data_IF_859697155119
#
_entry.id   IF_859697155119
#
_cell.length_a   1.000
_cell.length_b   1.000
_cell.length_c   1.000
_cell.angle_alpha   90.00
_cell.angle_beta   90.00
_cell.angle_gamma   90.00
#
_symmetry.space_group_name_H-M   'P 1'
#
loop_
_entity.id
_entity.type
_entity.pdbx_description
1 polymer ?
#
# COMPACT_ATOMS: atom_id res chain seq x y z
N UNK A 1 23.86 -11.71 -2.96
CA UNK A 1 23.13 -10.18 -2.52
C UNK A 1 23.46 -9.17 -3.70
N UNK A 2 22.55 -8.88 -4.45
CA UNK A 2 22.76 -7.73 -4.80
C UNK A 2 22.69 -6.23 -4.87
N UNK A 3 23.69 -5.50 -5.46
CA UNK A 3 24.51 -4.35 -5.89
C UNK A 3 23.52 -3.29 -6.38
N UNK A 4 23.36 -2.23 -5.94
CA UNK A 4 23.05 -1.27 -6.45
C UNK A 4 24.48 -0.09 -6.59
N UNK A 5 24.60 0.70 -8.32
CA UNK A 5 25.65 1.61 -7.91
C UNK A 5 25.04 2.69 -9.28
N UNK A 6 25.79 3.66 -8.75
CA UNK A 6 25.61 5.00 -8.76
C UNK A 6 26.50 5.93 -9.74
N UNK A 7 26.41 5.82 -11.22
CA UNK A 7 27.40 6.99 -11.83
C UNK A 7 29.09 6.14 -11.70
N UNK A 8 29.97 6.48 -11.60
CA UNK A 8 30.91 6.35 -11.27
C UNK A 8 31.32 5.47 -10.02
N UNK A 9 30.95 5.83 -9.18
CA UNK A 9 30.80 5.50 -7.85
C UNK A 9 30.53 3.90 -7.71
N UNK A 10 30.81 2.99 -6.91
CA UNK A 10 30.52 1.29 -6.17
C UNK A 10 29.70 1.64 -4.95
N UNK A 11 29.22 1.37 -4.72
CA UNK A 11 27.96 1.65 -3.60
C UNK A 11 28.02 0.25 -2.82
N UNK A 12 28.89 0.35 -1.87
CA UNK A 12 28.17 -1.48 -0.93
C UNK A 12 27.07 -0.76 -0.33
N UNK A 13 26.43 -1.88 0.86
CA UNK A 13 25.39 -2.03 1.43
C UNK A 13 25.57 -1.38 2.58
N UNK A 14 25.22 -0.36 2.95
CA UNK A 14 25.39 0.97 3.51
C UNK A 14 26.30 2.41 3.65
N UNK A 15 25.93 2.50 2.55
CA UNK A 15 26.55 3.98 1.80
C UNK A 15 25.82 4.63 1.17
N UNK A 16 25.08 5.82 2.24
CA UNK A 16 24.30 6.37 1.20
C UNK A 16 24.81 7.29 0.09
N UNK A 17 24.67 6.76 -1.00
CA UNK A 17 25.16 7.79 -2.69
C UNK A 17 23.74 8.28 -2.37
N UNK A 18 24.20 9.42 -2.63
CA UNK A 18 23.02 10.30 -3.09
C UNK A 18 22.21 10.25 -4.46
N UNK A 19 21.29 9.69 -4.57
CA UNK A 19 20.08 9.78 -5.49
C UNK A 19 19.91 11.57 -6.13
N UNK A 20 19.89 12.34 -7.29
CA UNK A 20 19.49 13.41 -7.63
C UNK A 20 18.98 13.52 -8.26
N UNK A 21 17.61 13.92 -7.93
CA UNK A 21 15.95 13.80 -9.19
C UNK A 21 15.78 15.33 -9.37
N UNK A 22 15.46 15.54 -10.52
CA UNK A 22 15.39 17.06 -10.68
C UNK A 22 13.45 17.18 -11.01
N UNK A 23 13.05 17.49 -10.44
CA UNK A 23 11.24 17.16 -10.14
C UNK A 23 11.01 18.41 -11.16
N UNK A 24 10.16 17.89 -11.78
CA UNK A 24 9.45 18.59 -13.41
C UNK A 24 8.70 19.51 -12.99
N UNK A 25 8.60 20.80 -13.99
CA UNK A 25 7.43 21.87 -13.90
C UNK A 25 6.04 21.03 -13.96
N UNK A 26 4.94 21.19 -12.94
CA UNK A 26 3.53 20.35 -13.27
C UNK A 26 2.91 20.95 -14.48
N UNK A 27 2.59 20.93 -15.70
CA UNK A 27 1.94 21.17 -16.38
C UNK A 27 0.07 21.06 -16.08
N UNK A 28 -0.53 21.69 -16.13
CA UNK A 28 -2.04 21.42 -15.71
C UNK A 28 -3.12 20.59 -15.91
N UNK A 29 -3.27 19.53 -14.74
CA UNK A 29 -3.81 17.90 -14.59
C UNK A 29 -2.40 17.18 -14.75
N UNK A 30 -1.38 17.63 -14.63
CA UNK A 30 -0.09 16.20 -14.71
C UNK A 30 0.19 15.89 -13.22
N UNK A 31 0.58 14.39 -13.07
CA UNK A 31 1.40 14.38 -12.09
C UNK A 31 2.48 14.64 -11.09
N UNK A 32 3.25 14.80 -10.25
CA UNK A 32 4.60 14.72 -10.20
C UNK A 32 5.48 13.80 -10.90
N UNK A 33 6.77 14.62 -11.74
CA UNK A 33 7.52 14.06 -12.22
C UNK A 33 8.93 14.16 -12.10
N UNK A 34 9.85 13.02 -12.42
CA UNK A 34 10.96 13.37 -11.71
C UNK A 34 12.28 12.74 -12.65
N UNK A 35 13.16 13.70 -13.07
CA UNK A 35 14.40 13.00 -13.65
C UNK A 35 15.29 12.56 -12.91
N UNK A 36 16.06 11.49 -13.69
CA UNK A 36 17.41 10.80 -12.70
C UNK A 36 18.48 11.77 -13.11
N UNK A 37 19.18 12.68 -12.79
CA UNK A 37 20.63 12.98 -13.11
C UNK A 37 21.58 12.19 -13.34
N UNK A 38 21.69 10.85 -12.59
CA UNK A 38 22.84 10.06 -12.64
C UNK A 38 22.34 8.22 -12.52
N UNK A 39 22.90 7.62 -13.82
CA UNK A 39 22.16 6.40 -13.97
C UNK A 39 22.00 5.39 -12.61
N UNK A 40 21.26 4.33 -12.33
CA UNK A 40 21.83 3.60 -11.31
C UNK A 40 21.12 2.01 -11.90
N UNK A 41 21.95 1.20 -11.66
CA UNK A 41 22.66 0.16 -12.09
C UNK A 41 22.25 -0.66 -10.88
N UNK A 42 21.16 -1.95 -10.71
CA UNK A 42 21.49 -3.07 -10.13
C UNK A 42 21.55 -4.38 -10.50
N UNK A 43 22.63 -4.93 -9.72
CA UNK A 43 22.92 -5.83 -10.50
C UNK A 43 22.93 -7.24 -9.53
N UNK A 44 22.07 -8.53 -9.61
CA UNK A 44 21.53 -8.91 -8.65
C UNK A 44 21.97 -10.70 -9.57
N UNK A 45 21.23 -11.70 -8.78
CA UNK A 45 21.54 -13.29 -9.36
C UNK A 45 20.14 -13.79 -9.51
N UNK A 46 19.62 -14.03 -10.14
CA UNK A 46 18.37 -14.53 -10.61
C UNK A 46 18.64 -15.97 -9.45
N UNK A 47 16.82 -16.42 -9.49
CA UNK A 47 16.89 -17.72 -8.90
C UNK A 47 17.04 -18.69 -9.17
N UNK A 48 17.71 -19.11 -10.82
CA UNK A 48 18.41 -19.99 -11.92
C UNK A 48 20.07 -20.06 -11.81
N UNK A 49 20.53 -19.10 -10.77
CA UNK A 49 21.96 -18.69 -10.62
C UNK A 49 22.33 -17.88 -11.39
N UNK A 50 21.75 -17.25 -12.69
CA UNK A 50 22.27 -16.73 -13.83
C UNK A 50 22.31 -15.34 -13.29
N UNK A 51 23.29 -14.32 -13.71
CA UNK A 51 23.56 -13.30 -13.38
C UNK A 51 22.55 -12.13 -14.20
N UNK A 52 21.83 -11.08 -13.39
CA UNK A 52 21.00 -10.06 -13.49
C UNK A 52 21.67 -9.04 -13.58
N UNK A 53 21.48 -7.76 -14.62
CA UNK A 53 22.20 -6.59 -14.16
C UNK A 53 21.40 -5.52 -15.44
N UNK A 54 20.86 -4.71 -14.78
CA UNK A 54 19.97 -3.50 -15.68
C UNK A 54 20.77 -2.36 -15.23
N UNK A 55 20.33 -1.04 -15.80
CA UNK A 55 21.26 -0.47 -15.87
C UNK A 55 19.84 0.93 -15.86
N UNK A 56 19.36 1.91 -15.14
CA UNK A 56 18.53 2.94 -15.51
C UNK A 56 19.25 3.90 -16.48
N UNK A 57 18.98 4.40 -17.51
CA UNK A 57 19.69 4.98 -18.23
C UNK A 57 19.68 6.35 -17.88
N UNK A 58 20.69 7.85 -17.51
CA UNK A 58 20.52 9.16 -17.08
C UNK A 58 19.70 9.65 -18.12
N UNK A 59 19.13 10.66 -17.25
CA UNK A 59 18.23 11.41 -18.21
C UNK A 59 18.63 11.98 -19.43
N UNK A 60 19.66 11.86 -19.96
CA UNK A 60 20.18 12.91 -20.97
C UNK A 60 19.81 12.15 -22.36
N UNK A 61 18.59 11.63 -22.26
CA UNK A 61 17.70 11.34 -23.33
C UNK A 61 16.61 11.49 -23.16
N UNK A 62 15.59 12.48 -23.58
CA UNK A 62 14.72 12.97 -23.69
C UNK A 62 13.37 12.43 -22.97
N UNK A 63 13.42 11.28 -22.76
CA UNK A 63 12.18 10.39 -23.08
C UNK A 63 11.75 9.48 -21.55
N UNK A 64 12.62 9.48 -20.44
CA UNK A 64 12.67 8.66 -19.77
C UNK A 64 12.54 9.64 -18.17
N UNK A 65 11.07 9.56 -17.66
CA UNK A 65 10.52 9.91 -16.28
C UNK A 65 10.07 9.43 -15.73
N UNK A 66 10.12 9.54 -13.93
CA UNK A 66 9.45 8.38 -13.22
C UNK A 66 8.71 9.11 -12.11
N UNK A 67 6.88 8.77 -11.89
CA UNK A 67 6.59 10.02 -11.09
C UNK A 67 6.55 10.07 -9.63
N UNK A 68 7.77 8.87 -9.06
CA UNK A 68 8.45 8.05 -8.06
C UNK A 68 7.05 7.21 -7.65
N UNK A 69 7.15 6.50 -6.88
CA UNK A 69 5.70 5.61 -6.23
C UNK A 69 4.65 6.64 -5.92
N UNK A 70 4.15 6.55 -6.56
CA UNK A 70 2.36 7.01 -6.47
C UNK A 70 1.57 6.58 -5.57
N UNK A 71 1.78 6.94 -4.11
CA UNK A 71 1.35 6.39 -3.47
C UNK A 71 -0.06 7.24 -2.93
N UNK A 72 -1.64 7.10 -3.09
CA UNK A 72 -2.23 7.63 -2.59
C UNK A 72 -2.07 8.31 -1.52
N UNK A 73 -2.50 9.12 -1.38
CA UNK A 73 -2.21 10.71 -0.15
C UNK A 73 -2.96 10.18 1.64
N UNK A 74 -4.07 8.56 1.31
CA UNK A 74 -4.35 7.94 2.21
C UNK A 74 -3.85 6.95 2.73
N UNK A 75 -2.54 6.62 1.94
CA UNK A 75 -1.79 5.48 2.44
C UNK A 75 -0.67 5.98 2.51
N UNK A 76 0.40 7.22 2.60
CA UNK A 76 1.38 7.81 2.80
C UNK A 76 1.70 7.13 4.31
N UNK A 77 0.78 7.10 5.27
CA UNK A 77 0.85 6.68 6.69
C UNK A 77 1.41 5.57 7.00
N UNK A 78 1.51 4.36 6.04
CA UNK A 78 1.70 2.89 5.69
C UNK A 78 2.72 2.74 4.82
N UNK A 79 3.02 3.46 4.10
CA UNK A 79 4.20 3.56 2.78
C UNK A 79 4.76 4.78 2.30
N UNK A 80 6.10 5.28 3.24
CA UNK A 80 6.30 6.77 2.84
C UNK A 80 6.73 6.76 1.50
N UNK A 81 6.61 7.90 0.58
CA UNK A 81 6.72 7.91 -0.40
C UNK A 81 8.38 7.84 -1.29
N UNK A 82 9.22 7.98 0.07
CA UNK A 82 10.49 8.08 0.22
C UNK A 82 11.44 7.30 0.70
N UNK A 83 12.70 7.27 0.78
CA UNK A 83 13.21 5.95 1.52
C UNK A 83 14.56 5.15 0.62
N UNK A 84 14.82 4.36 1.72
CA UNK A 84 15.33 2.97 1.34
C UNK A 84 15.28 2.29 -0.12
N UNK A 85 13.64 2.33 -0.53
CA UNK A 85 13.38 1.59 -1.45
C UNK A 85 12.89 2.48 -2.48
N UNK A 86 13.71 3.75 -2.78
CA UNK A 86 13.56 4.49 -3.72
C UNK A 86 14.69 4.11 -4.98
N UNK A 87 15.58 3.45 -4.87
CA UNK A 87 16.72 2.63 -6.14
C UNK A 87 15.70 2.06 -6.47
N UNK A 88 15.08 0.71 -5.88
CA UNK A 88 14.60 -0.25 -6.55
C UNK A 88 13.31 0.27 -6.89
N UNK A 89 12.67 1.18 -6.75
CA UNK A 89 11.67 1.80 -7.43
C UNK A 89 11.85 2.40 -8.79
N UNK A 90 12.85 3.28 -8.76
CA UNK A 90 13.67 3.61 -10.34
C UNK A 90 13.69 2.50 -11.05
N UNK A 91 14.29 1.32 -10.38
CA UNK A 91 14.62 0.10 -11.33
C UNK A 91 13.68 -0.57 -11.51
N UNK A 92 12.83 -0.63 -10.72
CA UNK A 92 11.27 -1.03 -11.25
C UNK A 92 10.37 -0.84 -12.20
N UNK A 93 10.70 0.63 -12.40
CA UNK A 93 9.96 1.50 -13.53
C UNK A 93 10.41 1.19 -15.13
N UNK A 94 11.91 1.78 -14.86
CA UNK A 94 12.58 1.35 -15.88
C UNK A 94 12.24 0.10 -16.60
N UNK A 95 12.26 -1.44 -15.77
CA UNK A 95 12.08 -2.18 -15.71
C UNK A 95 10.17 -2.87 -16.56
N UNK A 96 9.29 -2.39 -16.04
CA UNK A 96 7.99 -1.80 -16.32
C UNK A 96 7.81 -1.56 -17.67
N UNK A 97 8.42 -0.72 -18.60
CA UNK A 97 8.24 -0.31 -19.91
C UNK A 97 8.89 -1.11 -20.42
N UNK A 98 10.33 -1.74 -19.92
CA UNK A 98 10.72 -2.75 -20.87
C UNK A 98 9.95 -3.95 -21.42
N UNK A 99 9.58 -3.83 -22.51
CA UNK A 99 8.98 -4.90 -23.18
C UNK A 99 9.59 -6.84 -23.58
N UNK A 100 10.83 -6.52 -23.19
CA UNK A 100 11.47 -7.62 -23.06
C UNK A 100 11.32 -8.06 -21.60
N UNK A 101 10.59 -7.79 -20.57
CA UNK A 101 10.87 -7.84 -19.30
C UNK A 101 9.30 -8.17 -19.05
N UNK A 102 9.29 -9.40 -18.19
CA UNK A 102 7.53 -9.37 -17.76
C UNK A 102 7.39 -8.90 -16.82
N UNK A 103 6.20 -8.35 -16.64
CA UNK A 103 5.73 -7.31 -15.58
C UNK A 103 6.32 -8.20 -14.20
N UNK A 104 5.18 -9.48 -14.21
CA UNK A 104 5.67 -10.42 -12.85
C UNK A 104 7.05 -10.09 -12.13
N UNK A 105 7.70 -10.64 -13.55
CA UNK A 105 9.15 -10.31 -13.11
C UNK A 105 9.70 -9.41 -12.57
N UNK A 106 9.41 -8.12 -13.09
CA UNK A 106 9.98 -6.91 -13.07
C UNK A 106 9.52 -6.41 -11.50
N UNK A 107 8.24 -6.90 -11.22
CA UNK A 107 7.63 -6.87 -9.61
C UNK A 107 8.35 -7.68 -8.47
N UNK A 108 8.81 -9.00 -8.93
CA UNK A 108 10.05 -9.61 -8.14
C UNK A 108 11.05 -9.34 -8.17
N UNK A 109 11.85 -8.67 -9.03
CA UNK A 109 12.77 -8.28 -8.95
C UNK A 109 12.81 -6.68 -8.13
N UNK A 110 12.21 -5.95 -7.61
CA UNK A 110 11.61 -5.03 -6.98
C UNK A 110 11.29 -5.18 -5.88
N UNK A 111 10.87 -6.15 -5.33
CA UNK A 111 10.74 -6.80 -4.23
C UNK A 111 12.05 -7.60 -3.54
N UNK A 112 13.26 -8.05 -4.70
CA UNK A 112 14.52 -8.58 -3.80
C UNK A 112 15.47 -7.68 -4.15
N UNK A 113 15.20 -6.31 -4.81
CA UNK A 113 16.08 -5.27 -4.78
C UNK A 113 15.98 -4.49 -3.39
N UNK A 114 14.06 -4.12 -2.60
CA UNK A 114 14.15 -3.76 -1.96
C UNK A 114 14.91 -4.40 -0.52
N UNK A 115 14.97 -5.87 -0.55
CA UNK A 115 15.42 -6.96 0.29
C UNK A 115 17.56 -6.53 -0.17
N UNK A 116 17.26 -6.25 -0.49
CA UNK A 116 19.04 -5.84 -0.99
C UNK A 116 19.40 -4.35 -0.61
N UNK A 117 18.43 -3.28 -0.18
CA UNK A 117 18.42 -2.40 0.45
C UNK A 117 17.74 -2.52 1.94
N UNK A 118 17.95 -3.71 2.16
CA UNK A 118 17.51 -4.00 3.71
C UNK A 118 16.25 -3.24 3.86
N UNK A 119 15.22 -3.10 3.15
CA UNK A 119 14.07 -2.63 3.78
C UNK A 119 13.38 -3.51 3.97
N UNK A 120 12.40 -3.28 5.24
CA UNK A 120 12.19 -4.34 6.46
C UNK A 120 10.99 -5.25 5.47
N UNK A 121 10.78 -6.46 5.98
CA UNK A 121 10.09 -7.97 5.69
C UNK A 121 8.66 -7.39 5.60
N UNK A 122 8.24 -6.83 5.91
CA UNK A 122 6.47 -6.30 5.91
C UNK A 122 6.76 -5.39 4.81
N UNK A 123 7.21 -4.64 5.14
CA UNK A 123 7.28 -3.40 4.03
C UNK A 123 7.43 -3.58 2.53
N UNK A 124 8.65 -4.64 2.16
CA UNK A 124 8.91 -4.66 0.67
C UNK A 124 7.96 -5.73 0.51
N UNK A 125 6.97 -6.71 1.41
CA UNK A 125 6.10 -7.25 0.54
C UNK A 125 4.64 -6.73 0.36
N UNK A 126 4.38 -5.89 1.19
CA UNK A 126 3.18 -4.86 0.94
C UNK A 126 3.54 -4.30 -0.23
N UNK A 127 4.78 -3.19 -0.55
CA UNK A 127 4.91 -2.45 -1.63
C UNK A 127 4.88 -3.72 -3.41
N UNK A 128 5.04 -5.32 -3.34
CA UNK A 128 5.11 -5.97 -3.80
C UNK A 128 4.06 -6.19 -4.58
N UNK A 129 2.98 -6.30 -3.59
CA UNK A 129 1.91 -6.80 -3.32
C UNK A 129 1.05 -5.60 -4.31
N UNK A 130 0.83 -4.12 -4.17
CA UNK A 130 0.45 -3.22 -4.31
C UNK A 130 1.23 -3.20 -6.44
N UNK A 131 2.53 -3.35 -6.81
CA UNK A 131 2.21 -3.47 -7.95
C UNK A 131 2.29 -4.34 -8.47
N UNK A 132 2.04 -5.36 -8.11
CA UNK A 132 1.66 -6.80 -8.34
C UNK A 132 0.02 -6.72 -8.93
N UNK A 133 -0.53 -6.04 -7.41
CA UNK A 133 -2.19 -5.45 -8.07
C UNK A 133 -2.56 -5.14 -9.21
N UNK A 134 -1.49 -3.67 -9.67
CA UNK A 134 -1.20 -2.54 -10.56
C UNK A 134 -1.14 -4.04 -11.58
N UNK A 135 -0.40 -4.73 -12.10
CA UNK A 135 0.89 -5.48 -13.25
C UNK A 135 -1.17 -6.45 -13.35
N UNK A 136 -1.61 -6.62 -12.62
CA UNK A 136 -2.83 -8.03 -12.43
C UNK A 136 -4.06 -6.98 -13.72
N UNK A 137 -4.08 -5.49 -12.79
CA UNK A 137 -5.45 -4.60 -12.92
C UNK A 137 -5.02 -4.50 -14.84
N UNK A 138 -3.68 -4.27 -15.33
CA UNK A 138 -3.13 -3.64 -17.08
C UNK A 138 -3.07 -4.86 -17.47
N UNK A 139 -2.59 -6.45 -17.08
CA UNK A 139 -2.21 -6.87 -17.76
C UNK A 139 -3.19 -8.45 -17.80
N UNK A 140 -3.41 -8.70 -16.76
CA UNK A 140 -4.52 -9.64 -16.28
C UNK A 140 -5.58 -9.96 -17.41
N UNK A 141 -6.07 -11.22 -18.08
CA UNK A 141 -7.02 -11.31 -18.54
C UNK A 141 -8.45 -11.55 -17.64
N UNK A 142 -9.37 -11.35 -18.27
CA UNK A 142 -10.86 -11.00 -17.67
C UNK A 142 -10.99 -11.85 -16.43
N UNK A 143 -10.70 -13.07 -16.85
CA UNK A 143 -11.52 -13.95 -15.43
C UNK A 143 -10.28 -13.63 -14.46
N UNK A 144 -9.47 -13.57 -14.28
CA UNK A 144 -8.39 -13.11 -13.11
C UNK A 144 -8.89 -11.79 -12.92
N UNK A 145 -8.92 -10.96 -13.64
CA UNK A 145 -9.30 -9.19 -13.22
C UNK A 145 -10.58 -10.06 -12.09
N UNK A 146 -11.63 -9.83 -12.93
CA UNK A 146 -12.97 -10.53 -12.06
C UNK A 146 -12.54 -11.40 -10.56
N UNK A 147 -11.83 -12.79 -10.35
CA UNK A 147 -11.53 -12.79 -9.60
C UNK A 147 -10.82 -11.98 -8.33
N UNK A 148 -9.63 -11.52 -8.77
CA UNK A 148 -8.71 -10.68 -8.27
C UNK A 148 -9.63 -9.51 -7.29
N UNK A 149 -9.92 -8.41 -8.43
CA UNK A 149 -11.43 -7.99 -7.53
C UNK A 149 -12.42 -7.71 -6.98
N UNK A 150 -13.21 -9.08 -7.26
CA UNK A 150 -14.05 -9.04 -6.71
C UNK A 150 -13.82 -9.76 -5.02
N UNK A 151 -12.49 -10.78 -5.35
CA UNK A 151 -12.24 -11.36 -4.00
C UNK A 151 -12.19 -10.32 -3.01
N UNK A 152 -11.17 -8.60 -3.67
CA UNK A 152 -10.95 -7.93 -3.03
C UNK A 152 -12.40 -6.89 -2.49
N UNK A 153 -13.74 -7.00 -3.30
CA UNK A 153 -14.36 -6.39 -3.01
C UNK A 153 -15.51 -7.26 -1.96
N UNK A 154 -15.53 -8.46 -1.97
CA UNK A 154 -15.82 -9.01 -0.79
C UNK A 154 -15.60 -9.16 0.29
N UNK A 155 -14.34 -8.70 0.33
CA UNK A 155 -13.16 -9.30 1.38
C UNK A 155 -13.99 -7.44 2.45
N UNK A 156 -13.77 -5.90 1.17
CA UNK A 156 -14.36 -4.86 1.81
C UNK A 156 -15.85 -4.60 2.60
N UNK A 157 -17.07 -5.87 1.68
CA UNK A 157 -18.21 -6.19 1.95
C UNK A 157 -18.56 -6.33 3.77
N UNK A 158 -17.52 -7.75 3.60
CA UNK A 158 -17.31 -8.79 5.08
C UNK A 158 -16.80 -7.39 6.02
N UNK A 159 -15.89 -6.43 5.67
CA UNK A 159 -15.59 -5.74 6.69
C UNK A 159 -16.43 -5.07 6.90
N UNK A 160 -17.37 -4.41 6.07
CA UNK A 160 -18.16 -3.56 6.38
C UNK A 160 -19.34 -4.42 7.33
N UNK A 161 -19.78 -5.50 6.83
CA UNK A 161 -20.86 -6.39 7.51
C UNK A 161 -20.47 -6.08 9.33
N UNK A 162 -19.04 -7.03 9.44
CA UNK A 162 -18.27 -6.63 10.75
C UNK A 162 -18.14 -5.82 11.53
N UNK A 163 -18.30 -4.22 10.39
CA UNK A 163 -18.50 -3.44 11.49
C UNK A 163 -19.69 -2.73 12.06
N UNK A 164 -21.08 -3.22 11.08
CA UNK A 164 -22.06 -3.20 11.69
C UNK A 164 -22.77 -3.86 12.73
N UNK A 165 -22.09 -5.37 12.58
CA UNK A 165 -21.97 -6.34 13.65
C UNK A 165 -21.35 -5.68 15.07
N UNK A 166 -20.35 -4.83 14.67
CA UNK A 166 -19.86 -4.62 16.47
C UNK A 166 -20.00 -3.57 16.80
N UNK A 167 -20.87 -2.61 16.12
CA UNK A 167 -21.36 -0.89 16.25
C UNK A 167 -22.86 -1.37 16.87
N UNK A 168 -23.50 -2.29 16.38
CA UNK A 168 -25.21 -2.49 16.21
C UNK A 168 -25.29 -3.96 17.02
N UNK A 169 -26.48 -3.95 17.54
CA UNK A 169 -26.95 -5.32 17.88
C UNK A 169 -27.45 -6.88 16.90
N UNK A 170 -26.85 -5.94 15.81
CA UNK A 170 -27.57 -6.62 14.44
C UNK A 170 -26.54 -7.68 14.04
N UNK A 171 -27.08 -9.14 13.94
CA UNK A 171 -26.02 -10.00 13.58
C UNK A 171 -26.39 -9.93 12.17
N UNK A 172 -25.39 -9.51 11.26
CA UNK A 172 -25.40 -9.77 9.62
C UNK A 172 -23.96 -11.05 9.57
N UNK A 173 -23.32 -11.43 10.21
CA UNK A 173 -21.94 -11.80 9.76
C UNK A 173 -22.82 -13.82 11.33
N UNK A 174 -22.82 -14.52 10.00
CA UNK A 174 -23.03 -15.56 11.47
C UNK A 174 -22.11 -15.88 12.23
N UNK A 175 -20.99 -16.09 12.05
CA UNK A 175 -19.39 -16.77 12.81
C UNK A 175 -19.56 -15.36 14.04
N UNK A 176 -19.85 -13.74 13.87
CA UNK A 176 -19.70 -13.36 14.53
C UNK A 176 -20.96 -12.96 15.97
N UNK A 177 -21.72 -13.83 15.48
CA UNK A 177 -23.22 -14.03 16.31
C UNK A 177 -23.07 -14.47 17.74
N UNK A 178 -24.50 -13.69 18.49
CA UNK A 178 -24.62 -13.98 19.51
C UNK A 178 -25.92 -15.00 19.73
N UNK A 179 -25.59 -16.27 19.29
CA UNK A 179 -25.99 -17.78 19.89
C UNK A 179 -25.75 -18.00 20.91
N UNK A 180 -26.87 -17.66 22.14
CA UNK A 180 -27.07 -17.67 23.58
C UNK A 180 -25.52 -18.62 24.00
N UNK A 181 -24.55 -17.87 24.80
CA UNK A 181 -24.14 -18.57 25.62
C UNK A 181 -22.63 -17.53 26.33
N UNK A 182 -22.35 -17.02 25.43
CA UNK A 182 -21.27 -16.05 25.37
C UNK A 182 -21.19 -14.60 24.89
N UNK A 183 -22.30 -13.81 25.40
CA UNK A 183 -21.83 -12.55 24.73
C UNK A 183 -20.83 -11.61 25.06
N UNK A 184 -19.84 -11.34 24.57
CA UNK A 184 -18.99 -9.87 24.98
C UNK A 184 -18.45 -9.70 23.60
N UNK A 185 -18.35 -8.35 23.55
CA UNK A 185 -17.13 -7.34 22.46
C UNK A 185 -15.84 -7.71 22.65
N UNK A 186 -15.33 -8.44 22.97
CA UNK A 186 -14.15 -9.11 23.09
C UNK A 186 -14.13 -10.65 21.70
N UNK A 187 -15.20 -11.64 22.43
CA UNK A 187 -15.35 -12.64 21.50
C UNK A 187 -15.90 -12.57 20.27
N UNK A 188 -16.78 -11.50 20.13
CA UNK A 188 -17.39 -11.05 18.76
C UNK A 188 -15.91 -10.33 17.72
N UNK A 189 -14.95 -9.60 18.38
CA UNK A 189 -14.14 -9.16 17.88
C UNK A 189 -12.67 -10.23 17.19
N UNK A 190 -12.92 -11.62 17.91
CA UNK A 190 -12.17 -12.41 18.23
C UNK A 190 -12.61 -13.17 16.89
N UNK A 191 -13.68 -13.61 16.80
CA UNK A 191 -14.39 -14.16 15.98
C UNK A 191 -14.36 -13.06 14.03
N UNK A 192 -14.49 -12.32 14.33
CA UNK A 192 -14.36 -11.13 13.43
C UNK A 192 -13.45 -11.04 12.98
N UNK A 193 -11.81 -10.90 13.98
CA UNK A 193 -10.61 -11.21 13.43
C UNK A 193 -10.49 -12.76 12.90
N UNK A 194 -10.56 -13.57 13.63
CA UNK A 194 -10.02 -14.96 12.74
C UNK A 194 -10.88 -15.05 10.97
N UNK A 195 -12.22 -14.66 11.13
CA UNK A 195 -13.22 -14.40 9.68
C UNK A 195 -11.80 -13.36 9.01
N UNK A 196 -11.55 -12.21 9.20
CA UNK A 196 -10.77 -11.14 8.74
C UNK A 196 -8.64 -11.87 8.21
N UNK A 197 -8.80 -13.37 8.83
CA UNK A 197 -7.43 -13.81 8.25
C UNK A 197 -7.60 -14.73 7.75
N UNK A 198 -8.53 -15.82 7.87
CA UNK A 198 -8.78 -17.29 7.58
C UNK A 198 -9.74 -16.63 5.65
N UNK A 199 -10.85 -16.40 6.07
CA UNK A 199 -11.07 -16.06 4.52
C UNK A 199 -10.23 -14.98 3.45
N UNK A 200 -9.66 -14.36 3.42
CA UNK A 200 -8.79 -13.45 2.93
C UNK A 200 -7.51 -14.67 2.53
N UNK A 201 -6.80 -15.11 3.31
CA UNK A 201 -5.85 -16.03 2.53
C UNK A 201 -7.00 -17.41 1.82
N UNK A 202 -7.97 -18.07 2.49
CA UNK A 202 -8.59 -18.85 1.36
C UNK A 202 -8.84 -18.22 -0.02
N UNK A 203 -9.13 -16.89 0.12
CA UNK A 203 -9.76 -16.73 -1.08
C UNK A 203 -8.19 -16.31 -2.01
N UNK A 204 -7.39 -15.88 -1.65
CA UNK A 204 -5.90 -15.31 -1.90
C UNK A 204 -5.33 -16.33 -2.70
N UNK A 205 -5.92 -18.02 -2.23
CA UNK A 205 -5.08 -19.15 -2.28
C UNK A 205 -5.63 -19.81 -3.80
N UNK A 206 -6.96 -19.55 -3.70
CA UNK A 206 -7.54 -20.19 -4.48
C UNK A 206 -8.15 -19.32 -5.71
N UNK A 207 -8.40 -18.01 -5.33
CA UNK A 207 -8.63 -17.40 -6.99
C UNK A 207 -7.06 -16.50 -7.10
N UNK A 208 -6.53 -16.16 -7.11
CA UNK A 208 -5.22 -15.15 -7.10
C UNK A 208 -3.81 -15.95 -7.81
N UNK A 209 -4.27 -17.49 -8.62
CA UNK A 209 -3.63 -18.08 -8.87
C UNK A 209 -2.47 -17.06 -10.50
N UNK A 210 -1.12 -17.31 -10.62
CA UNK A 210 0.02 -17.49 -10.06
C UNK A 210 0.14 -16.77 -8.87
N UNK A 211 -0.16 -15.70 -8.61
CA UNK A 211 0.25 -15.08 -7.52
C UNK A 211 -0.37 -14.57 -6.29
N UNK A 212 -0.42 -15.95 -5.96
CA UNK A 212 -1.29 -16.49 -4.55
C UNK A 212 -1.09 -15.63 -3.25
N UNK A 213 0.66 -15.76 -3.17
CA UNK A 213 0.91 -14.94 -1.99
C UNK A 213 0.51 -13.26 -1.79
N UNK A 214 0.68 -13.09 -3.56
CA UNK A 214 0.23 -11.44 -3.50
C UNK A 214 -1.36 -11.13 -2.62
N UNK A 215 -1.86 -12.21 -3.47
CA UNK A 215 -3.64 -12.34 -2.55
C UNK A 215 -3.96 -12.26 -1.20
N UNK A 216 -2.77 -13.20 -0.71
CA UNK A 216 -3.26 -13.67 1.13
C UNK A 216 -2.57 -11.96 1.72
N UNK A 217 -1.85 -11.25 0.85
CA UNK A 217 -1.00 -10.17 1.71
C UNK A 217 -2.27 -9.14 1.59
N UNK A 218 -2.53 -9.25 0.52
CA UNK A 218 -3.52 -7.64 0.18
C UNK A 218 -4.96 -8.00 0.96
N UNK A 219 -5.26 -9.05 0.80
CA UNK A 219 -6.88 -9.58 1.33
C UNK A 219 -6.76 -9.53 3.29
N UNK A 220 -5.79 -10.03 3.73
CA UNK A 220 -5.39 -9.95 5.29
C UNK A 220 -5.46 -8.39 5.42
N UNK A 221 -4.34 -7.87 4.99
CA UNK A 221 -4.07 -6.42 4.92
C UNK A 221 -5.29 -5.47 5.13
N UNK A 222 -5.90 -5.90 3.93
CA UNK A 222 -7.11 -4.78 3.91
C UNK A 222 -8.87 -5.11 4.84
N UNK A 223 -8.56 -6.64 4.82
CA UNK A 223 -9.54 -7.15 6.11
C UNK A 223 -9.19 -6.40 7.30
N UNK A 224 -7.83 -6.65 8.06
CA UNK A 224 -7.66 -6.38 9.20
C UNK A 224 -7.32 -5.02 9.63
N UNK A 225 -6.79 -4.38 8.57
CA UNK A 225 -6.81 -2.76 8.50
C UNK A 225 -8.47 -2.15 8.12
N UNK A 226 -8.95 -2.87 7.98
CA UNK A 226 -9.92 -2.22 7.72
C UNK A 226 -10.94 -1.02 8.22
N UNK A 227 -10.83 -1.30 9.76
CA UNK A 227 -11.75 -0.45 10.88
C UNK A 227 -10.46 0.95 10.89
N UNK A 228 -9.44 0.38 10.59
CA UNK A 228 -8.37 2.12 10.76
C UNK A 228 -8.60 2.63 9.24
N UNK A 229 -8.63 1.82 8.60
CA UNK A 229 -8.63 2.94 6.88
C UNK A 229 -10.16 3.35 7.18
N UNK A 230 -10.82 3.01 7.60
CA UNK A 230 -12.76 3.54 7.63
C UNK A 230 -12.56 4.62 8.73
N UNK A 231 -11.64 4.56 9.87
CA UNK A 231 -11.65 5.50 10.51
C UNK A 231 -10.99 6.66 9.89
N UNK A 232 -10.02 6.39 9.08
CA UNK A 232 -9.03 7.54 8.60
C UNK A 232 -9.27 8.24 7.87
N UNK A 233 -10.03 7.74 6.93
CA UNK A 233 -10.92 7.76 6.02
C UNK A 233 -12.17 8.80 6.38
N UNK A 234 -12.45 8.52 7.22
CA UNK A 234 -13.97 9.28 8.04
C UNK A 234 -13.22 10.91 8.66
N UNK A 235 -11.85 10.26 9.16
CA UNK A 235 -11.46 11.83 10.00
C UNK A 235 -10.80 12.46 8.35
N UNK A 236 -10.54 11.89 7.37
CA UNK A 236 -9.88 12.67 6.27
C UNK A 236 -11.11 13.36 5.22
N UNK A 237 -12.41 12.87 4.87
CA UNK A 237 -13.44 13.11 4.85
C UNK A 237 -14.07 14.52 5.47
N UNK A 238 -13.95 14.29 6.42
CA UNK A 238 -14.45 15.67 7.35
C UNK A 238 -13.60 16.64 7.49
N UNK A 239 -11.80 16.24 7.82
CA UNK A 239 -10.96 17.56 7.08
C UNK A 239 -11.59 18.37 5.55
N UNK A 240 -11.58 17.22 4.55
CA UNK A 240 -11.93 17.85 2.98
C UNK A 240 -13.16 18.62 3.16
N UNK A 241 -14.73 18.13 3.80
CA UNK A 241 -15.38 19.18 3.61
C UNK A 241 -15.36 20.36 4.90
N UNK A 242 -14.79 20.09 5.77
CA UNK A 242 -14.57 21.50 6.32
C UNK A 242 -13.28 22.35 5.64
N UNK A 243 -12.38 21.58 5.23
CA UNK A 243 -11.66 22.86 4.01
C UNK A 243 -12.28 23.42 2.84
N UNK A 244 -13.45 23.09 2.12
CA UNK A 244 -14.71 23.75 1.66
C UNK A 244 -15.10 25.24 2.18
N UNK A 245 -15.03 25.03 3.47
CA UNK A 245 -16.11 25.71 4.17
C UNK A 245 -15.28 27.33 4.61
N UNK A 246 -16.16 28.56 5.02
CA UNK A 246 -15.26 29.70 5.11
C UNK A 246 -14.75 29.45 6.83
N UNK A 247 -13.95 29.94 6.94
CA UNK A 247 -12.92 30.02 8.12
C UNK A 247 -13.51 30.51 9.09
N UNK A 248 -14.75 31.15 8.86
CA UNK A 248 -15.20 31.19 10.49
C UNK A 248 -16.05 30.18 10.97
N UNK A 249 -16.37 29.21 9.44
CA UNK A 249 -17.16 28.23 10.26
C UNK A 249 -16.27 27.05 11.04
N UNK A 250 -14.87 27.02 9.92
CA UNK A 250 -14.19 26.32 10.24
C UNK A 250 -14.10 26.35 12.30
N UNK A 251 -13.40 27.53 11.95
CA UNK A 251 -13.36 27.85 13.78
C UNK A 251 -13.81 27.52 14.62
N UNK A 252 -15.60 27.70 14.41
CA UNK A 252 -16.47 27.19 15.54
C UNK A 252 -16.96 25.97 15.45
N UNK A 253 -16.59 25.38 14.55
CA UNK A 253 -16.46 23.89 14.23
C UNK A 253 -15.11 23.30 15.48
N UNK A 254 -14.24 23.65 15.43
CA UNK A 254 -12.82 23.81 16.07
C UNK A 254 -13.45 23.65 17.70
N UNK A 255 -13.77 25.12 17.77
CA UNK A 255 -14.22 25.12 19.24
C UNK A 255 -15.25 24.25 19.51
N UNK A 256 -16.31 24.08 19.27
CA UNK A 256 -17.16 23.14 19.51
C UNK A 256 -16.56 21.29 19.74
N UNK A 257 -15.89 21.44 18.99
CA UNK A 257 -14.33 19.89 18.96
C UNK A 257 -13.77 19.98 20.52
N UNK A 258 -13.35 20.93 21.08
CA UNK A 258 -12.72 21.13 22.07
C UNK A 258 -13.53 21.25 23.15
N UNK A 259 -14.75 22.09 23.06
CA UNK A 259 -15.39 22.43 24.37
C UNK A 259 -15.91 20.54 24.72
N UNK A 260 -16.46 20.69 23.59
CA UNK A 260 -16.68 18.88 23.69
C UNK A 260 -15.80 17.87 24.47
N UNK A 261 -14.53 17.47 24.14
CA UNK A 261 -13.28 16.85 24.41
C UNK A 261 -13.24 16.96 26.17
N UNK A 262 -13.40 18.41 26.30
CA UNK A 262 -12.94 19.00 27.33
C UNK A 262 -14.07 18.31 28.69
N UNK A 263 -15.21 18.20 27.90
CA UNK A 263 -16.48 18.03 28.90
C UNK A 263 -16.37 16.26 28.88
N UNK A 264 -16.07 15.56 27.74
CA UNK A 264 -15.88 13.99 27.87
C UNK A 264 -14.22 13.63 28.71
N UNK A 265 -13.99 14.49 28.85
CA UNK A 265 -12.23 14.08 29.81
C UNK A 265 -12.58 14.51 30.89
N UNK A 266 -13.20 15.72 31.11
CA UNK A 266 -13.68 16.04 32.84
C UNK A 266 -14.63 15.34 33.33
N UNK A 267 -15.58 14.75 32.37
CA UNK A 267 -16.66 13.90 33.02
C UNK A 267 -15.76 12.35 33.27
N UNK A 268 -15.22 12.09 32.88
CA UNK A 268 -14.25 10.33 32.46
C UNK A 268 -13.30 10.54 34.35
N UNK A 269 -12.92 11.63 34.56
CA UNK A 269 -12.35 11.51 35.87
C UNK A 269 -13.01 11.90 36.89
N UNK A 270 -14.46 12.11 36.53
CA UNK A 270 -15.27 12.38 37.80
C UNK A 270 -16.07 11.29 38.11
N UNK A 271 -16.39 10.06 37.35
CA UNK A 271 -16.68 8.91 37.42
C UNK A 271 -15.45 7.80 38.28
#
# INVERSE_FOLDING_TARGET
>A
MGVFTYGTDTITIGDTGNIVLERLPIQEGDCEEFRLHRTVTYATTLADGSPFVYTVPPANEPDWVTDLASVPQLLTWLVPTSGKHLPAALVHDALVDDPAIDRYHADELFRDGMGDLEVGFIRRWLMWTAVTLETIRRRADVLTKVRTFGSLLLIVLLGAAATVNLATDVTILPWMGTEEGVSGFFVETAFGLAGAIVIPVVLGVLLWAPVRTAGVIAGVSIAVLFHAMLLVAGVYGFYRLLEGTPRRLQQAVGIVLLLAATVVFTWSFLR
#
